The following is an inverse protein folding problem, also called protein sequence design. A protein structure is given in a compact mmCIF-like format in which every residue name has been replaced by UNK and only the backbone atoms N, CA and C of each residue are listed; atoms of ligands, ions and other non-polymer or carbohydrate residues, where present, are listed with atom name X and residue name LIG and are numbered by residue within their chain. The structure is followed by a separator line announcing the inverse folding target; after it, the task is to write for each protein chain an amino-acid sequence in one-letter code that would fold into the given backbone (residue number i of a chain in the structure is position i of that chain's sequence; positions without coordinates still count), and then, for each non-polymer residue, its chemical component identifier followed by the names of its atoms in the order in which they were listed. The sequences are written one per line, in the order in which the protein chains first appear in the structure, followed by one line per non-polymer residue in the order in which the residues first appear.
data_IF_103136005644
#
_entry.id   IF_103136005644
#
_cell.length_a   1.000
_cell.length_b   1.000
_cell.length_c   1.000
_cell.angle_alpha   90.00
_cell.angle_beta   90.00
_cell.angle_gamma   90.00
#
_symmetry.space_group_name_H-M   'P 1'
#
loop_
_entity.id
_entity.type
_entity.pdbx_description
1 polymer ?
#
# COMPACT_ATOMS: atom_id res chain seq x y z
N UNK A 1 25.68 8.80 24.44
CA UNK A 1 25.89 7.51 23.07
C UNK A 1 24.91 6.54 23.62
N UNK A 2 24.58 5.35 24.71
CA UNK A 2 24.21 4.25 24.88
C UNK A 2 22.76 4.75 25.51
N UNK A 3 22.53 5.51 26.17
CA UNK A 3 21.30 6.41 26.37
C UNK A 3 20.55 6.74 25.47
N UNK A 4 21.31 7.65 24.68
CA UNK A 4 20.40 8.24 23.25
C UNK A 4 19.85 6.96 22.26
N UNK A 5 21.08 5.99 22.11
CA UNK A 5 20.51 4.75 21.15
C UNK A 5 19.04 4.09 22.30
N UNK A 6 19.33 3.55 23.62
CA UNK A 6 18.17 3.07 24.23
C UNK A 6 16.79 3.79 24.11
N UNK A 7 16.88 4.85 24.34
CA UNK A 7 15.50 6.02 24.19
C UNK A 7 15.32 5.73 22.57
N UNK A 8 15.39 5.51 21.42
CA UNK A 8 15.63 5.39 20.15
C UNK A 8 14.62 4.38 20.09
N UNK A 9 15.46 3.30 20.87
CA UNK A 9 14.95 1.90 20.35
C UNK A 9 13.20 2.11 20.83
N UNK A 10 13.24 2.59 21.95
CA UNK A 10 12.01 2.33 23.16
C UNK A 10 11.13 3.03 22.41
N UNK A 11 11.15 4.17 21.54
CA UNK A 11 10.06 5.19 21.25
C UNK A 11 9.98 4.40 19.62
N UNK A 12 11.07 3.77 19.03
CA UNK A 12 10.94 3.05 17.62
C UNK A 12 9.85 1.60 18.39
N UNK A 13 10.40 0.74 19.19
CA UNK A 13 9.57 -0.46 19.53
C UNK A 13 7.69 0.32 20.45
N UNK A 14 7.87 1.29 20.98
CA UNK A 14 6.60 2.41 21.32
C UNK A 14 5.79 2.48 19.72
N UNK A 15 6.53 3.18 18.47
CA UNK A 15 5.78 3.49 17.48
C UNK A 15 5.28 2.43 16.49
N UNK A 16 6.14 1.14 16.64
CA UNK A 16 5.60 0.14 15.84
C UNK A 16 4.31 -0.66 16.56
N UNK A 17 4.18 -0.47 17.84
CA UNK A 17 3.04 -0.95 18.72
C UNK A 17 1.95 -0.77 18.98
N UNK A 18 2.25 1.10 18.70
CA UNK A 18 0.89 1.45 18.60
C UNK A 18 0.45 2.03 16.91
N UNK A 19 1.25 2.04 16.06
CA UNK A 19 0.73 1.50 14.14
C UNK A 19 0.66 0.32 14.26
N UNK A 20 0.53 -0.98 15.22
CA UNK A 20 0.30 -2.14 14.83
C UNK A 20 -1.72 -2.31 15.57
N UNK A 21 -1.65 -1.45 17.00
CA UNK A 21 -3.06 -1.66 17.45
C UNK A 21 -3.23 -0.83 16.55
N UNK A 22 -3.43 0.52 15.92
CA UNK A 22 -4.08 1.41 15.37
C UNK A 22 -4.57 0.61 14.27
N UNK A 23 -3.57 -0.19 13.14
CA UNK A 23 -4.08 -1.16 12.26
C UNK A 23 -4.74 -2.18 12.76
N UNK A 24 -5.20 -2.95 13.76
CA UNK A 24 -5.94 -3.97 14.56
C UNK A 24 -7.17 -3.15 14.82
N UNK A 25 -7.27 -1.79 15.27
CA UNK A 25 -8.22 -1.10 15.67
C UNK A 25 -8.66 -0.59 14.52
N UNK A 26 -8.44 0.04 13.41
CA UNK A 26 -8.70 0.35 12.17
C UNK A 26 -9.76 -0.86 11.37
N UNK A 27 -9.85 -2.39 11.90
CA UNK A 27 -10.14 -3.00 10.87
C UNK A 27 -11.41 -4.11 11.61
N UNK A 28 -11.86 -3.64 13.04
CA UNK A 28 -12.54 -4.27 14.47
C UNK A 28 -13.22 -3.56 15.11
N UNK A 29 -14.49 -2.54 14.20
CA UNK A 29 -15.50 -2.00 14.56
C UNK A 29 -16.52 -3.47 14.30
N UNK A 30 -17.89 -3.44 15.11
CA UNK A 30 -18.74 -4.34 15.33
C UNK A 30 -19.66 -4.16 13.81
N UNK A 31 -19.00 -4.29 12.82
CA UNK A 31 -19.76 -4.37 11.39
C UNK A 31 -19.51 -5.73 10.79
N UNK A 32 -20.82 -6.59 9.85
CA UNK A 32 -20.33 -8.24 9.46
C UNK A 32 -19.03 -7.65 8.72
N UNK A 33 -18.46 -9.24 9.00
CA UNK A 33 -16.77 -9.26 8.09
C UNK A 33 -17.26 -9.06 6.65
N UNK A 34 -17.01 -7.23 6.72
CA UNK A 34 -16.98 -6.84 5.59
C UNK A 34 -16.12 -7.84 3.86
N UNK A 35 -16.59 -7.59 3.17
CA UNK A 35 -15.52 -8.21 1.90
C UNK A 35 -13.97 -7.70 2.39
N UNK A 36 -13.06 -8.29 2.42
CA UNK A 36 -11.76 -7.88 2.74
C UNK A 36 -11.16 -6.48 2.69
N UNK A 37 -10.39 -5.61 3.11
CA UNK A 37 -10.04 -3.85 3.19
C UNK A 37 -9.21 -4.34 1.46
N UNK A 38 -8.69 -5.49 1.08
CA UNK A 38 -8.23 -5.24 -0.61
C UNK A 38 -8.69 -5.18 -1.74
N UNK A 39 -10.01 -5.35 -2.23
CA UNK A 39 -11.15 -5.15 -2.87
C UNK A 39 -10.95 -3.57 -3.46
N UNK A 40 -10.80 -2.67 -2.64
CA UNK A 40 -10.51 -1.28 -3.27
C UNK A 40 -9.15 -0.89 -3.96
N UNK A 41 -8.10 -1.36 -3.23
CA UNK A 41 -6.78 -1.08 -3.67
C UNK A 41 -6.68 -2.38 -4.98
N UNK A 42 -7.53 -3.26 -4.94
CA UNK A 42 -7.22 -4.02 -6.31
C UNK A 42 -8.13 -3.57 -7.19
N UNK A 43 -9.19 -2.92 -7.23
CA UNK A 43 -9.96 -2.94 -8.38
C UNK A 43 -8.93 -0.83 -8.89
N UNK A 44 -8.32 -0.79 -8.14
CA UNK A 44 -7.60 1.00 -8.45
C UNK A 44 -6.26 0.32 -9.07
N UNK A 45 -5.58 -0.54 -8.38
CA UNK A 45 -4.38 -0.93 -9.19
C UNK A 45 -4.62 -2.32 -10.01
N UNK A 46 -5.66 -2.81 -10.02
CA UNK A 46 -6.44 -3.33 -11.59
C UNK A 46 -6.45 -2.56 -12.65
N UNK A 47 -7.34 -1.53 -12.16
CA UNK A 47 -7.44 -0.43 -13.51
C UNK A 47 -6.06 0.54 -13.82
N UNK A 48 -5.53 0.98 -13.14
CA UNK A 48 -3.97 1.65 -13.12
C UNK A 48 -3.07 0.65 -13.92
N UNK A 49 -2.66 -0.97 -13.49
CA UNK A 49 -2.22 -1.63 -14.16
C UNK A 49 -2.85 -1.87 -15.69
N UNK A 50 -4.21 -2.07 -15.73
CA UNK A 50 -4.74 -2.11 -17.32
C UNK A 50 -4.51 -0.60 -18.42
N UNK A 51 -4.65 0.36 -17.64
CA UNK A 51 -4.42 1.43 -17.85
C UNK A 51 -3.09 2.06 -18.31
N UNK A 52 -2.20 1.92 -17.57
CA UNK A 52 -0.93 1.84 -17.97
C UNK A 52 -0.31 0.41 -19.66
N UNK A 53 -0.64 -0.40 -19.22
CA UNK A 53 -0.39 -1.37 -19.86
C UNK A 53 -1.09 -0.78 -21.90
N UNK A 54 -2.59 -0.44 -21.51
CA UNK A 54 -2.67 -0.02 -22.67
C UNK A 54 -1.93 1.54 -23.21
N UNK A 55 -1.57 2.14 -22.54
CA UNK A 55 -0.80 3.69 -22.99
C UNK A 55 0.50 3.15 -23.46
N UNK A 56 1.09 2.21 -22.72
CA UNK A 56 2.63 1.04 -23.56
C UNK A 56 2.73 0.91 -24.51
N UNK A 57 1.25 -0.24 -24.91
CA UNK A 57 1.04 -0.46 -26.37
C UNK A 57 0.71 0.27 -27.52
N UNK A 58 -0.04 1.41 -26.81
CA UNK A 58 0.22 2.30 -28.36
C UNK A 58 1.54 3.37 -28.18
N UNK A 59 2.77 3.31 -27.36
CA UNK A 59 3.62 4.42 -27.55
C UNK A 59 4.45 3.03 -28.08
N UNK A 60 4.44 1.88 -27.74
CA UNK A 60 4.99 0.74 -28.65
C UNK A 60 4.88 0.61 -29.91
N UNK A 61 3.42 0.43 -30.09
CA UNK A 61 2.90 0.79 -31.35
C UNK A 61 3.38 1.93 -32.31
N UNK A 62 3.80 3.18 -31.61
CA UNK A 62 4.33 4.22 -32.23
C UNK A 62 5.60 4.11 -32.49
N UNK A 63 6.48 3.63 -31.49
CA UNK A 63 8.37 3.27 -31.84
C UNK A 63 8.12 2.28 -32.65
N UNK A 64 7.42 1.16 -32.79
CA UNK A 64 7.46 0.06 -33.94
C UNK A 64 7.06 0.16 -35.32
N UNK A 65 6.54 1.69 -35.61
CA UNK A 65 6.36 2.21 -36.56
C UNK A 65 7.36 2.44 -37.44
N UNK A 66 8.06 1.81 -38.32
CA UNK A 66 9.37 2.02 -39.39
C UNK A 66 8.60 3.27 -40.05
N UNK A 67 9.06 4.34 -39.76
CA UNK A 67 9.77 5.48 -40.92
C UNK A 67 10.25 5.22 -41.72
#
# INVERSE_FOLDING_TARGET
ASVDLAVALVLCLCSLLLLSLWKQSSGKGKLPPGPTPLPIFGNVLQLDVKNIGKSLNSVSRFSASPQ
#
